data_IF_480342632015
#
_entry.id   IF_480342632015
#
_cell.length_a   1.000
_cell.length_b   1.000
_cell.length_c   1.000
_cell.angle_alpha   90.00
_cell.angle_beta   90.00
_cell.angle_gamma   90.00
#
_symmetry.space_group_name_H-M   'P 1'
#
loop_
_entity.id
_entity.type
_entity.pdbx_description
1 polymer ?
#
# COMPACT_ATOMS: atom_id res chain seq x y z
N UNK A 1 12.65 4.97 -3.86
CA UNK A 1 13.45 3.86 -4.07
C UNK A 1 12.54 2.99 -5.09
N UNK A 2 13.04 2.32 -6.12
CA UNK A 2 12.34 1.63 -7.20
C UNK A 2 11.25 0.90 -6.88
N UNK A 3 11.75 0.26 -5.57
CA UNK A 3 10.80 -0.98 -5.77
C UNK A 3 9.24 -0.87 -4.79
N UNK A 4 10.03 0.24 -3.84
CA UNK A 4 8.14 0.83 -3.66
C UNK A 4 7.20 1.55 -4.23
N UNK A 5 8.39 1.93 -5.59
CA UNK A 5 7.20 2.60 -6.73
C UNK A 5 6.53 2.00 -7.20
N UNK A 6 7.75 1.06 -7.64
CA UNK A 6 6.63 -0.39 -8.29
C UNK A 6 5.79 -1.30 -7.84
N UNK A 7 5.49 -1.29 -6.42
CA UNK A 7 4.74 -1.83 -5.70
C UNK A 7 3.56 -0.98 -5.08
N UNK A 8 3.61 0.12 -4.91
CA UNK A 8 2.39 1.33 -4.82
C UNK A 8 1.85 1.57 -6.42
N UNK A 9 2.46 1.39 -7.72
CA UNK A 9 1.98 1.35 -8.45
C UNK A 9 1.23 0.21 -9.40
N UNK A 10 1.85 -0.75 -8.64
CA UNK A 10 0.78 -1.97 -8.74
C UNK A 10 -0.31 -2.31 -8.48
N UNK A 11 -0.41 -1.69 -6.63
CA UNK A 11 -1.51 -1.79 -6.06
C UNK A 11 -2.09 -0.36 -6.44
N UNK A 12 -1.76 0.04 -6.81
CA UNK A 12 -2.54 1.51 -6.95
C UNK A 12 -3.42 1.24 -8.64
N UNK A 13 -2.80 0.46 -9.43
CA UNK A 13 -3.15 -0.20 -10.58
C UNK A 13 -4.10 -1.00 -10.38
N UNK A 14 -4.46 -2.31 -9.79
CA UNK A 14 -5.17 -3.30 -8.85
C UNK A 14 -6.42 -2.26 -7.84
N UNK A 15 -6.02 -1.49 -7.02
CA UNK A 15 -7.19 -1.15 -6.47
C UNK A 15 -7.62 -0.28 -6.46
N UNK A 16 -6.98 0.69 -7.34
CA UNK A 16 -8.02 2.12 -7.90
C UNK A 16 -9.72 1.95 -8.92
N UNK A 17 -9.57 0.63 -9.55
CA UNK A 17 -10.59 0.60 -10.25
C UNK A 17 -11.65 -0.23 -9.41
N UNK A 18 -11.17 -1.00 -8.27
CA UNK A 18 -12.34 -1.36 -7.17
C UNK A 18 -12.77 -0.39 -6.16
N UNK A 19 -11.41 0.34 -5.58
CA UNK A 19 -11.33 1.06 -4.73
C UNK A 19 -12.91 2.05 -4.27
N UNK A 20 -13.56 2.10 -3.18
CA UNK A 20 -14.61 2.95 -3.06
C UNK A 20 -13.78 4.09 -3.19
N UNK A 21 -14.50 5.44 -3.10
CA UNK A 21 -14.19 6.30 -3.01
C UNK A 21 -13.56 7.26 -1.65
N UNK A 22 -14.22 6.38 -0.62
CA UNK A 22 -12.86 6.48 0.99
C UNK A 22 -11.90 6.20 1.00
N UNK A 23 -11.65 4.59 -0.12
CA UNK A 23 -10.28 4.61 -0.24
C UNK A 23 -9.47 5.06 -0.93
N UNK A 24 -9.57 5.65 -2.01
CA UNK A 24 -9.07 6.49 -3.04
C UNK A 24 -8.85 7.32 -2.28
N UNK A 25 -9.34 8.23 -1.62
CA UNK A 25 -8.61 9.16 -0.12
C UNK A 25 -7.48 8.70 0.90
N UNK A 26 -8.30 7.89 1.54
CA UNK A 26 -7.07 6.87 2.10
C UNK A 26 -5.71 6.58 1.01
N UNK A 27 -5.66 6.49 0.11
CA UNK A 27 -4.60 5.91 -0.37
C UNK A 27 -3.83 7.26 -0.82
N UNK A 28 -4.33 8.22 -1.09
CA UNK A 28 -4.21 9.31 -1.75
C UNK A 28 -3.26 10.30 -0.68
N UNK A 29 -4.02 10.12 0.59
CA UNK A 29 -3.31 10.47 2.05
C UNK A 29 -2.01 9.69 2.59
N UNK A 30 -2.12 8.53 1.99
CA UNK A 30 -1.19 7.65 2.09
C UNK A 30 0.18 7.44 1.15
N UNK A 31 0.16 8.17 -0.09
CA UNK A 31 0.66 8.47 -1.35
C UNK A 31 1.52 10.00 -1.48
N UNK A 32 0.95 10.65 -0.63
CA UNK A 32 1.09 11.71 -0.15
C UNK A 32 2.44 11.74 1.11
N UNK A 33 2.00 11.18 1.33
CA UNK A 33 3.60 10.28 2.63
C UNK A 33 5.06 10.28 2.43
N UNK A 34 5.77 10.63 2.87
CA UNK A 34 7.26 10.87 2.21
C UNK A 34 7.85 9.48 2.37
N UNK A 35 8.23 8.78 1.45
CA UNK A 35 9.22 7.49 1.34
C UNK A 35 9.20 6.56 2.45
N UNK A 36 10.13 7.53 3.55
CA UNK A 36 10.25 6.66 4.73
C UNK A 36 9.23 5.95 5.06
N UNK A 37 8.56 6.63 5.74
CA UNK A 37 7.02 6.61 6.06
C UNK A 37 5.75 5.32 5.77
N UNK A 38 5.69 5.99 4.44
CA UNK A 38 5.58 4.73 3.44
C UNK A 38 5.94 3.30 3.46
N UNK A 39 7.44 3.32 3.47
CA UNK A 39 8.29 2.19 3.83
C UNK A 39 7.84 1.79 5.19
N UNK A 40 7.97 2.45 6.07
CA UNK A 40 7.79 1.73 7.48
C UNK A 40 6.39 1.22 7.56
N UNK A 41 5.85 2.00 7.10
CA UNK A 41 4.21 1.56 7.39
C UNK A 41 3.78 -0.32 6.36
N UNK A 42 4.47 0.01 4.92
CA UNK A 42 4.62 -1.28 4.38
C UNK A 42 5.21 -2.22 4.86
N UNK A 43 6.28 -2.20 5.37
CA UNK A 43 6.75 -2.89 6.16
C UNK A 43 6.86 -3.74 7.66
N UNK A 44 5.63 -2.33 7.88
CA UNK A 44 4.84 -2.72 9.18
C UNK A 44 5.78 -2.80 10.55
N UNK A 45 6.99 -1.51 10.37
CA UNK A 45 7.57 -0.98 11.11
C UNK A 45 6.72 -0.04 11.93
N UNK A 46 5.62 0.56 11.31
CA UNK A 46 4.92 1.50 11.97
C UNK A 46 3.85 1.38 11.41
N UNK A 47 2.62 1.62 12.45
CA UNK A 47 1.12 1.85 11.76
C UNK A 47 0.72 3.12 11.82
N UNK A 48 0.08 3.55 10.60
CA UNK A 48 -0.23 5.01 10.33
C UNK A 48 -1.58 5.11 11.62
N UNK A 49 -1.88 5.95 12.17
CA UNK A 49 -3.16 6.08 13.57
C UNK A 49 -4.39 6.37 12.48
N UNK A 50 -4.95 6.35 11.35
CA UNK A 50 -5.94 6.42 10.74
C UNK A 50 -6.39 4.81 10.38
N UNK A 51 -7.43 4.32 10.98
CA UNK A 51 -8.04 3.36 10.98
C UNK A 51 -8.27 2.80 9.23
N UNK A 52 -8.53 3.73 8.48
CA UNK A 52 -8.82 3.57 6.99
C UNK A 52 -7.66 3.20 6.37
N UNK A 53 -6.38 4.35 6.50
CA UNK A 53 -5.08 3.72 6.37
C UNK A 53 -4.58 2.55 6.87
N UNK A 54 -5.36 1.96 7.73
CA UNK A 54 -4.73 1.06 8.36
C UNK A 54 -4.67 -0.60 7.57
N UNK A 55 -6.13 0.05 7.42
CA UNK A 55 -6.99 -1.22 6.61
C UNK A 55 -6.15 -1.24 4.86
N UNK A 56 -5.66 -0.31 4.93
CA UNK A 56 -5.62 -0.27 3.36
C UNK A 56 -3.84 -0.76 3.37
N UNK A 57 -2.87 -0.30 4.25
CA UNK A 57 -1.53 -0.56 4.51
C UNK A 57 -1.91 -1.95 4.85
N UNK A 58 -2.72 -2.83 5.56
CA UNK A 58 -2.56 -4.44 5.84
C UNK A 58 -3.03 -5.13 4.43
N UNK A 59 -4.35 -4.59 4.01
CA UNK A 59 -4.72 -5.15 2.16
C UNK A 59 -3.16 -4.72 1.51
N UNK A 60 -2.31 -3.70 1.42
CA UNK A 60 -0.95 -3.51 0.43
C UNK A 60 -0.31 -4.24 0.71
N UNK A 61 -0.40 -5.15 2.37
CA UNK A 61 0.82 -6.26 2.76
C UNK A 61 0.60 -7.86 2.47
N UNK A 62 -0.56 -7.57 2.57
CA UNK A 62 -1.27 -8.92 1.99
C UNK A 62 -1.30 -9.07 0.68
N UNK A 63 -1.62 -7.86 -0.39
CA UNK A 63 -1.57 -8.21 -2.03
C UNK A 63 0.35 -8.45 -2.15
N UNK A 64 1.07 -7.31 -1.81
CA UNK A 64 2.44 -7.80 -1.80
C UNK A 64 3.09 -9.04 -1.45
N UNK A 65 2.68 -9.41 -0.16
CA UNK A 65 2.70 -10.86 0.46
C UNK A 65 2.54 -11.74 -0.66
N UNK A 66 1.37 -11.78 -1.45
CA UNK A 66 0.62 -13.07 -2.12
C UNK A 66 1.16 -12.90 -3.50
N UNK A 67 1.70 -11.35 -4.12
CA UNK A 67 1.74 -11.30 -5.45
C UNK A 67 3.86 -11.77 -5.18
N UNK A 68 4.21 -11.22 -4.09
CA UNK A 68 5.89 -11.64 -4.08
C UNK A 68 6.03 -13.01 -3.58
N UNK A 69 4.67 -13.78 -2.95
CA UNK A 69 4.81 -15.27 -3.24
C UNK A 69 4.83 -16.11 -4.91
N UNK A 70 4.31 -15.22 -5.89
CA UNK A 70 4.05 -15.55 -7.19
C UNK A 70 5.67 -15.49 -7.86
N UNK A 71 6.66 -14.67 -7.39
CA UNK A 71 7.84 -14.90 -8.40
C UNK A 71 8.46 -15.71 -8.03
N UNK A 72 8.99 -16.83 -7.59
CA UNK A 72 9.26 -18.02 -7.37
C UNK A 72 9.30 -19.26 -8.14
N UNK A 73 9.09 -18.86 -9.26
CA UNK A 73 8.90 -19.80 -10.57
C UNK A 73 9.03 -19.41 -11.52
#
# INVERSE_FOLDING_TARGET
>A
MKELDVMLERFAHHALPDACPRERQALEELISLPDPVLAAYLLGESTPPEPHLAALAGAIRAYVAKEGGSALF
#
